data_IF_910070635356
#
_entry.id   IF_910070635356
#
_cell.length_a   1.000
_cell.length_b   1.000
_cell.length_c   1.000
_cell.angle_alpha   90.00
_cell.angle_beta   90.00
_cell.angle_gamma   90.00
#
_symmetry.space_group_name_H-M   'P 1'
#
loop_
_entity.id
_entity.type
_entity.pdbx_description
1 polymer ?
#
# COMPACT_ATOMS: atom_id res chain seq x y z
N UNK A 1 -15.96 15.96 45.46
CA UNK A 1 -15.51 14.95 45.68
C UNK A 1 -15.22 14.21 43.77
N UNK A 2 -13.69 13.56 44.21
CA UNK A 2 -12.81 13.43 43.21
C UNK A 2 -13.37 11.71 42.89
N UNK A 3 -13.85 11.91 41.49
CA UNK A 3 -14.26 10.58 41.33
C UNK A 3 -12.93 9.84 40.50
N UNK A 4 -12.40 8.85 41.53
CA UNK A 4 -11.03 8.05 41.20
C UNK A 4 -11.52 7.40 39.81
N UNK A 5 -10.97 7.43 38.79
CA UNK A 5 -10.49 6.48 37.66
C UNK A 5 -10.01 5.48 38.16
N UNK A 6 -10.37 4.25 37.72
CA UNK A 6 -9.99 3.08 38.53
C UNK A 6 -8.67 2.91 37.79
N UNK A 7 -8.02 2.30 38.05
CA UNK A 7 -6.44 2.07 37.41
C UNK A 7 -6.68 1.48 36.33
N UNK A 8 -6.37 1.71 35.28
CA UNK A 8 -6.21 0.78 34.31
C UNK A 8 -5.37 -0.49 34.50
N UNK A 9 -6.67 -2.14 34.48
CA UNK A 9 -5.73 -3.31 34.78
C UNK A 9 -4.32 -3.37 33.58
N UNK A 10 -3.71 -3.80 34.55
CA UNK A 10 -2.29 -3.98 33.44
C UNK A 10 -2.59 -5.22 32.80
N UNK A 11 -2.47 -5.25 31.60
CA UNK A 11 -2.57 -5.89 30.23
C UNK A 11 -1.86 -7.19 31.00
N UNK A 12 -2.28 -8.19 30.94
CA UNK A 12 -2.35 -9.29 31.08
C UNK A 12 -0.86 -10.04 30.20
N UNK A 13 0.18 -10.13 30.49
CA UNK A 13 1.12 -10.75 30.00
C UNK A 13 1.07 -11.76 28.95
N UNK A 14 0.34 -12.69 28.87
CA UNK A 14 0.05 -13.79 27.75
C UNK A 14 -0.77 -12.81 26.78
N UNK A 15 -1.58 -11.56 27.27
CA UNK A 15 -2.09 -10.73 25.56
C UNK A 15 -1.12 -10.35 24.96
N UNK A 16 -0.16 -9.53 26.02
CA UNK A 16 0.94 -8.70 25.06
C UNK A 16 1.68 -9.90 24.35
N UNK A 17 2.13 -10.64 25.19
CA UNK A 17 3.10 -11.83 23.77
C UNK A 17 2.27 -12.10 22.57
N UNK A 18 0.75 -12.62 23.23
CA UNK A 18 -0.01 -12.81 21.41
C UNK A 18 -0.18 -11.14 21.15
N UNK A 19 -0.04 -10.75 21.14
CA UNK A 19 -0.44 -9.55 20.12
C UNK A 19 1.27 -8.97 19.34
N UNK A 20 2.07 -9.09 20.37
CA UNK A 20 3.51 -8.81 19.47
C UNK A 20 3.28 -9.99 18.49
N UNK A 21 3.65 -11.10 18.73
CA UNK A 21 3.56 -12.47 17.24
C UNK A 21 2.44 -12.39 16.40
N UNK A 22 1.20 -12.06 16.76
CA UNK A 22 0.38 -11.39 15.37
C UNK A 22 1.11 -10.34 14.92
N UNK A 23 1.35 -9.35 15.66
CA UNK A 23 1.83 -7.76 15.07
C UNK A 23 2.98 -8.48 13.98
N UNK A 24 4.22 -9.14 14.64
CA UNK A 24 5.52 -9.79 13.71
C UNK A 24 5.50 -10.57 12.66
N UNK A 25 3.98 -11.44 12.94
CA UNK A 25 3.22 -12.14 11.45
C UNK A 25 2.39 -11.28 10.71
N UNK A 26 1.88 -10.04 10.79
CA UNK A 26 1.64 -9.33 10.04
C UNK A 26 2.26 -8.34 9.37
N UNK A 27 3.48 -8.05 9.75
CA UNK A 27 4.56 -7.48 9.36
C UNK A 27 5.63 -8.56 8.72
N UNK A 28 5.81 -9.44 8.36
CA UNK A 28 6.42 -10.41 7.87
C UNK A 28 5.09 -10.62 6.11
N UNK A 29 3.99 -11.07 7.12
CA UNK A 29 3.04 -10.79 5.53
C UNK A 29 2.77 -9.98 4.49
N UNK A 30 2.88 -8.22 5.28
CA UNK A 30 3.34 -7.30 4.86
C UNK A 30 4.23 -6.74 3.51
N UNK A 31 5.57 -7.49 4.52
CA UNK A 31 6.37 -7.37 3.38
C UNK A 31 6.56 -8.03 2.14
N UNK A 32 6.32 -9.32 2.52
CA UNK A 32 6.39 -10.51 1.24
C UNK A 32 5.11 -10.20 0.26
N UNK A 33 4.11 -9.59 0.86
CA UNK A 33 2.79 -9.11 0.02
C UNK A 33 3.44 -7.78 -0.63
N UNK A 34 3.95 -6.96 0.02
CA UNK A 34 4.91 -5.65 -0.72
C UNK A 34 5.97 -5.69 -1.62
N UNK A 35 6.47 -6.78 -1.58
CA UNK A 35 7.60 -7.68 -2.51
C UNK A 35 6.78 -7.81 -4.04
N UNK A 36 6.31 -8.65 -3.77
CA UNK A 36 5.12 -9.19 -4.68
C UNK A 36 4.55 -7.72 -5.78
N UNK A 37 4.02 -6.88 -5.21
CA UNK A 37 3.43 -5.76 -5.52
C UNK A 37 4.88 -4.85 -6.35
N UNK A 38 5.37 -4.85 -5.69
CA UNK A 38 7.10 -3.78 -6.12
C UNK A 38 7.46 -4.13 -6.90
N UNK A 39 7.82 -5.53 -7.12
CA UNK A 39 8.87 -6.06 -8.21
C UNK A 39 8.14 -5.75 -9.46
N UNK A 40 6.78 -5.69 -9.50
CA UNK A 40 6.51 -5.09 -10.85
C UNK A 40 6.72 -4.06 -11.37
N UNK A 41 6.58 -2.60 -10.14
CA UNK A 41 6.54 -1.80 -10.08
C UNK A 41 8.01 -1.32 -11.01
N UNK A 42 9.12 -1.84 -10.54
CA UNK A 42 10.12 -1.48 -10.38
C UNK A 42 10.50 -2.32 -11.96
N UNK A 43 10.01 -3.74 -12.03
CA UNK A 43 10.29 -4.00 -13.49
C UNK A 43 9.60 -3.25 -14.66
N UNK A 44 8.35 -3.10 -14.48
CA UNK A 44 8.05 -1.95 -15.35
C UNK A 44 8.45 -0.78 -15.38
N UNK A 45 9.21 0.20 -14.74
CA UNK A 45 10.20 1.29 -14.37
C UNK A 45 10.98 1.06 -15.96
N UNK A 46 11.86 -0.10 -15.25
CA UNK A 46 13.36 -0.70 -15.90
C UNK A 46 13.38 -1.24 -17.27
N UNK A 47 12.88 -2.89 -17.36
CA UNK A 47 13.02 -3.73 -18.47
C UNK A 47 11.44 -4.27 -18.82
N UNK A 48 10.34 -3.96 -18.48
CA UNK A 48 9.10 -4.88 -18.64
C UNK A 48 8.74 -4.38 -20.50
N UNK A 49 9.42 -3.11 -20.73
CA UNK A 49 9.15 -1.98 -21.91
C UNK A 49 9.77 -3.03 -22.90
N UNK A 50 10.83 -3.43 -22.64
CA UNK A 50 12.02 -3.96 -24.17
C UNK A 50 11.32 -6.06 -24.07
N UNK A 51 10.81 -6.31 -23.10
CA UNK A 51 10.72 -7.47 -23.00
C UNK A 51 9.12 -8.11 -23.72
N UNK A 52 8.61 -7.26 -23.31
CA UNK A 52 6.73 -7.26 -23.64
C UNK A 52 6.66 -6.67 -24.63
N UNK A 53 6.95 -5.66 -25.02
CA UNK A 53 6.38 -4.14 -25.85
C UNK A 53 7.17 -4.04 -27.10
N UNK A 54 8.44 -4.80 -27.56
CA UNK A 54 9.43 -4.33 -28.00
C UNK A 54 9.51 -3.76 -29.43
N UNK A 55 7.83 -4.30 -30.20
CA UNK A 55 7.26 -3.69 -31.43
C UNK A 55 6.80 -1.88 -31.49
N UNK A 56 6.85 -1.38 -30.09
CA UNK A 56 6.54 0.02 -30.21
C UNK A 56 7.81 1.42 -29.53
N UNK A 57 7.61 2.58 -29.82
CA UNK A 57 8.96 3.24 -29.32
C UNK A 57 8.81 2.86 -27.72
N UNK A 58 9.89 3.58 -27.53
CA UNK A 58 10.15 3.09 -25.74
C UNK A 58 9.13 3.82 -24.86
N UNK A 59 9.01 4.90 -25.23
CA UNK A 59 7.76 5.59 -24.41
C UNK A 59 6.60 5.31 -24.20
N UNK A 60 6.50 4.74 -25.58
CA UNK A 60 4.65 3.76 -25.81
C UNK A 60 4.76 2.88 -24.64
N UNK A 61 5.81 1.58 -24.98
CA UNK A 61 6.53 0.45 -23.73
C UNK A 61 6.44 0.89 -22.83
N UNK A 62 6.55 1.77 -22.27
CA UNK A 62 7.28 2.14 -20.64
C UNK A 62 5.62 2.33 -20.41
N UNK A 63 4.35 3.08 -21.09
CA UNK A 63 3.39 3.45 -20.79
C UNK A 63 2.35 2.29 -20.60
N UNK A 64 2.57 1.48 -21.97
CA UNK A 64 1.75 -0.08 -21.67
C UNK A 64 2.27 -1.03 -20.53
N UNK A 65 3.95 -0.58 -20.10
CA UNK A 65 4.07 -1.54 -18.72
C UNK A 65 3.57 -0.82 -17.69
N UNK A 66 3.43 0.43 -17.63
CA UNK A 66 2.49 1.18 -16.13
C UNK A 66 1.38 0.84 -16.33
N UNK A 67 0.65 1.04 -17.67
CA UNK A 67 -1.08 0.65 -17.84
C UNK A 67 -1.51 -0.91 -17.21
N UNK A 68 -0.70 -2.00 -17.77
CA UNK A 68 -0.10 -3.62 -16.70
C UNK A 68 0.08 -3.24 -15.50
N UNK A 69 0.71 -2.59 -15.00
CA UNK A 69 0.81 -2.09 -13.45
C UNK A 69 -0.50 -1.78 -12.95
N UNK A 70 -1.08 -1.01 -13.49
CA UNK A 70 -2.39 -0.31 -12.88
C UNK A 70 -3.80 -1.46 -13.09
N UNK A 71 -3.11 -1.90 -14.43
CA UNK A 71 -4.69 -3.24 -13.86
C UNK A 71 -4.75 -4.37 -13.28
N UNK A 72 -3.75 -4.25 -12.18
CA UNK A 72 -3.67 -5.35 -10.72
C UNK A 72 -4.50 -4.34 -9.83
N UNK A 73 -4.55 -3.08 -9.60
CA UNK A 73 -5.55 -2.30 -8.74
C UNK A 73 -7.07 -2.33 -9.13
N UNK A 74 -7.32 -2.57 -10.55
CA UNK A 74 -8.79 -2.87 -11.02
C UNK A 74 -9.68 -3.80 -10.86
N UNK A 75 -8.58 -5.06 -10.73
CA UNK A 75 -9.50 -6.06 -9.40
C UNK A 75 -8.75 -6.23 -8.38
N UNK A 76 -8.97 -5.42 -7.35
CA UNK A 76 -8.92 -4.99 -6.22
C UNK A 76 -10.21 -5.44 -5.30
N UNK A 77 -11.01 -4.23 -5.98
CA UNK A 77 -12.25 -4.15 -5.44
C UNK A 77 -13.11 -5.41 -5.63
N UNK A 78 -12.92 -6.47 -6.78
CA UNK A 78 -13.99 -7.75 -6.57
C UNK A 78 -13.10 -8.87 -5.84
N UNK A 79 -11.72 -8.54 -5.70
CA UNK A 79 -10.99 -9.53 -4.70
C UNK A 79 -11.34 -9.39 -3.61
N UNK A 80 -11.79 -7.94 -3.02
CA UNK A 80 -12.30 -7.83 -1.72
C UNK A 80 -13.70 -8.47 -1.12
N UNK A 81 -13.89 -8.26 -2.12
CA UNK A 81 -15.24 -9.11 -2.10
C UNK A 81 -15.84 -10.58 -2.41
N UNK A 82 -14.95 -11.00 -3.19
CA UNK A 82 -14.58 -12.66 -3.85
C UNK A 82 -14.30 -13.03 -2.17
N UNK A 83 -12.91 -12.74 -1.77
CA UNK A 83 -11.97 -13.30 -0.41
C UNK A 83 -12.46 -12.60 0.92
N UNK A 84 -13.73 -11.36 0.91
CA UNK A 84 -13.91 -11.39 2.12
C UNK A 84 -15.25 -11.85 2.04
N UNK A 85 -15.74 -12.26 1.15
CA UNK A 85 -17.21 -13.71 0.97
C UNK A 85 -16.30 -15.20 2.03
N UNK A 86 -15.75 -15.39 1.36
CA UNK A 86 -14.96 -16.68 1.50
C UNK A 86 -14.19 -16.47 2.92
N UNK A 87 -13.59 -15.52 3.63
CA UNK A 87 -12.95 -15.17 4.73
C UNK A 87 -14.45 -15.07 6.18
N UNK A 88 -15.83 -14.46 5.76
CA UNK A 88 -16.30 -14.63 6.62
C UNK A 88 -17.90 -15.44 6.90
N UNK A 89 -17.32 -16.67 5.18
CA UNK A 89 -18.61 -18.66 5.48
C UNK A 89 -17.07 -19.49 6.12
N UNK A 90 -15.97 -19.52 5.66
CA UNK A 90 -14.84 -20.58 5.65
C UNK A 90 -14.48 -20.61 6.73
N UNK A 91 -13.70 -18.64 6.68
CA UNK A 91 -13.03 -19.06 7.86
C UNK A 91 -12.01 -17.57 7.27
N UNK A 92 -11.49 -16.95 8.23
CA UNK A 92 -10.21 -15.63 7.64
C UNK A 92 -8.95 -15.98 7.54
N UNK A 93 -8.55 -17.56 8.31
CA UNK A 93 -7.41 -18.26 7.89
C UNK A 93 -7.58 -18.47 6.57
N UNK A 94 -8.62 -19.17 6.46
CA UNK A 94 -8.66 -19.99 4.80
C UNK A 94 -8.70 -19.24 3.72
N UNK A 95 -9.14 -17.90 3.82
CA UNK A 95 -8.96 -16.96 3.00
C UNK A 95 -8.14 -16.38 2.48
N UNK A 96 -7.20 -15.83 3.96
CA UNK A 96 -5.77 -15.29 3.89
C UNK A 96 -4.76 -16.46 3.29
N UNK A 97 -4.95 -17.99 3.24
CA UNK A 97 -4.11 -18.74 2.77
C UNK A 97 -4.40 -18.53 1.55
N UNK A 98 -5.50 -18.69 1.06
CA UNK A 98 -5.72 -18.85 -0.70
C UNK A 98 -5.20 -17.48 -1.42
N UNK A 99 -5.30 -16.45 -0.66
CA UNK A 99 -4.56 -14.93 -1.04
C UNK A 99 -3.44 -15.19 -1.62
N UNK A 100 -2.54 -15.79 -0.08
CA UNK A 100 -1.25 -15.90 -0.60
C UNK A 100 -0.68 -16.64 -1.82
N UNK A 101 -1.31 -17.81 -1.91
CA UNK A 101 -0.94 -18.80 -3.03
C UNK A 101 -1.37 -18.50 -4.09
N UNK A 102 -2.65 -17.56 -4.52
CA UNK A 102 -3.30 -16.94 -5.70
C UNK A 102 -1.97 -15.85 -5.86
N UNK A 103 -1.90 -15.08 -5.29
CA UNK A 103 -0.48 -13.73 -4.95
C UNK A 103 1.09 -14.28 -5.62
N UNK A 104 0.88 -15.35 -5.17
CA UNK A 104 2.62 -16.33 -5.28
C UNK A 104 2.60 -16.62 -5.89
N UNK A 105 1.93 -17.44 -6.62
CA UNK A 105 1.77 -18.35 -7.93
C UNK A 105 1.69 -17.12 -9.04
N UNK A 106 0.92 -16.18 -9.06
CA UNK A 106 1.09 -14.94 -10.36
C UNK A 106 1.87 -14.48 -9.87
N UNK A 107 2.27 -14.11 -9.20
CA UNK A 107 4.04 -13.48 -9.55
C UNK A 107 4.66 -13.96 -9.47
N UNK A 108 4.67 -15.13 -9.43
CA UNK A 108 6.09 -16.33 -9.61
C UNK A 108 5.64 -16.62 -11.56
N UNK A 109 4.71 -16.77 -11.69
CA UNK A 109 4.54 -17.12 -12.97
C UNK A 109 4.63 -16.35 -13.99
N UNK A 110 4.99 -14.61 -13.88
CA UNK A 110 4.63 -13.89 -14.50
C UNK A 110 6.60 -14.24 -15.07
N UNK A 111 7.65 -14.61 -14.19
CA UNK A 111 8.75 -14.90 -14.33
C UNK A 111 9.12 -16.19 -15.31
N UNK A 112 7.87 -16.82 -15.36
CA UNK A 112 7.97 -18.09 -16.37
C UNK A 112 7.43 -17.69 -17.56
N UNK A 113 6.80 -16.63 -17.71
CA UNK A 113 6.25 -16.15 -18.98
C UNK A 113 7.15 -16.20 -20.13
N UNK A 114 6.55 -17.13 -21.72
CA UNK A 114 7.68 -16.57 -22.61
C UNK A 114 7.74 -15.04 -22.56
N UNK A 115 8.87 -14.14 -23.41
CA UNK A 115 8.81 -12.91 -24.16
C UNK A 115 8.07 -12.76 -25.49
N UNK A 116 7.83 -11.39 -25.56
CA UNK A 116 6.92 -10.96 -26.87
C UNK A 116 7.82 -11.90 -28.60
N UNK A 117 8.83 -11.84 -28.23
CA UNK A 117 9.94 -12.53 -29.62
C UNK A 117 9.15 -14.16 -29.82
N UNK A 118 8.89 -14.91 -28.61
CA UNK A 118 8.83 -16.58 -28.55
C UNK A 118 7.26 -16.37 -29.27
N UNK A 119 6.05 -16.00 -28.14
CA UNK A 119 4.51 -16.11 -28.55
C UNK A 119 3.95 -13.99 -28.45
N UNK A 120 4.40 -13.54 -29.06
CA UNK A 120 3.88 -11.94 -29.99
C UNK A 120 3.15 -11.63 -28.97
N UNK A 121 1.66 -11.78 -29.27
CA UNK A 121 0.85 -10.80 -28.64
C UNK A 121 0.28 -11.38 -27.23
N UNK A 122 0.65 -12.50 -26.92
CA UNK A 122 0.11 -13.49 -26.28
C UNK A 122 1.18 -13.33 -24.78
N UNK A 123 2.04 -12.87 -24.82
CA UNK A 123 2.90 -12.61 -24.25
C UNK A 123 2.48 -11.28 -23.46
N UNK A 124 1.93 -10.12 -23.71
CA UNK A 124 1.56 -8.83 -22.76
C UNK A 124 0.37 -9.15 -22.34
N UNK A 125 -0.85 -9.87 -23.13
CA UNK A 125 -2.03 -10.34 -22.82
C UNK A 125 -1.82 -11.01 -21.40
N UNK A 126 -1.06 -12.22 -21.22
CA UNK A 126 -0.74 -13.18 -20.30
C UNK A 126 -0.63 -12.80 -18.97
N UNK A 127 0.85 -11.32 -19.46
CA UNK A 127 0.83 -10.35 -18.34
C UNK A 127 -0.01 -9.88 -17.62
N UNK A 128 -0.92 -9.33 -18.52
CA UNK A 128 -2.28 -8.50 -18.20
C UNK A 128 -2.86 -9.53 -17.30
N UNK A 129 -3.13 -11.12 -17.79
CA UNK A 129 -4.16 -11.77 -16.86
C UNK A 129 -3.66 -12.24 -15.39
N UNK A 130 -2.17 -12.40 -15.29
CA UNK A 130 -1.37 -12.71 -14.27
C UNK A 130 -1.65 -11.32 -13.26
N UNK A 131 -1.24 -9.78 -13.90
CA UNK A 131 -1.82 -8.80 -12.81
C UNK A 131 -2.97 -8.75 -12.64
N UNK A 132 -4.07 -9.34 -13.42
CA UNK A 132 -5.68 -9.12 -12.57
C UNK A 132 -5.87 -9.92 -11.82
N UNK A 133 -4.85 -11.45 -11.83
CA UNK A 133 -5.06 -12.42 -10.63
C UNK A 133 -4.46 -12.34 -9.60
N UNK A 134 -3.25 -11.36 -9.76
CA UNK A 134 -2.47 -10.58 -8.71
C UNK A 134 -3.74 -9.92 -7.46
N UNK A 135 -3.81 -8.79 -8.31
CA UNK A 135 -5.07 -7.46 -7.77
C UNK A 135 -6.69 -8.78 -7.22
N UNK A 136 -7.29 -9.83 -7.41
CA UNK A 136 -7.68 -10.34 -6.92
C UNK A 136 -7.55 -10.69 -5.92
N UNK A 137 -6.34 -11.01 -5.43
CA UNK A 137 -5.21 -11.48 -4.43
C UNK A 137 -5.26 -10.96 -2.89
N UNK A 138 -4.97 -9.65 -3.86
CA UNK A 138 -4.47 -8.21 -2.02
C UNK A 138 -5.94 -7.71 -2.00
N UNK A 139 -6.89 -8.07 -2.48
CA UNK A 139 -8.26 -6.90 -2.31
C UNK A 139 -8.48 -6.58 -1.10
N UNK A 140 -8.55 -7.87 0.43
CA UNK A 140 -9.07 -8.19 1.06
C UNK A 140 -8.07 -8.05 2.32
N UNK A 141 -7.29 -8.14 2.17
CA UNK A 141 -5.74 -8.48 3.15
C UNK A 141 -5.26 -6.81 3.81
N UNK A 142 -5.34 -5.70 3.10
CA UNK A 142 -4.85 -4.69 3.94
C UNK A 142 -5.42 -4.08 5.45
N UNK A 143 -7.26 -3.96 5.07
CA UNK A 143 -8.04 -3.69 5.95
C UNK A 143 -8.19 -4.44 7.11
N UNK A 144 -7.77 -5.52 7.05
CA UNK A 144 -7.85 -6.70 7.89
C UNK A 144 -6.63 -6.46 9.43
N UNK A 145 -5.44 -6.65 8.28
CA UNK A 145 -3.89 -6.52 9.07
C UNK A 145 -4.35 -5.15 9.93
N UNK A 146 -4.76 -3.89 9.48
CA UNK A 146 -5.02 -2.35 10.25
C UNK A 146 -6.17 -2.84 11.39
N UNK A 147 -6.79 -3.61 10.82
CA UNK A 147 -7.81 -3.64 12.43
C UNK A 147 -7.32 -4.67 12.54
N UNK A 148 -7.12 -5.80 12.85
CA UNK A 148 -6.49 -6.91 13.72
C UNK A 148 -5.35 -6.10 14.53
N UNK A 149 -4.65 -5.18 14.00
CA UNK A 149 -3.50 -4.41 14.81
C UNK A 149 -4.43 -3.26 15.59
N UNK A 150 -5.31 -2.69 15.12
CA UNK A 150 -5.79 -1.39 16.51
C UNK A 150 -7.03 -2.26 17.58
N UNK A 151 -7.59 -3.23 17.08
CA UNK A 151 -8.63 -4.24 17.85
C UNK A 151 -7.66 -4.39 19.32
N UNK A 152 -6.53 -4.93 18.89
CA UNK A 152 -5.38 -5.39 20.36
C UNK A 152 -4.98 -4.28 21.01
N UNK A 153 -4.56 -3.15 19.96
CA UNK A 153 -3.91 -1.82 20.63
C UNK A 153 -4.94 -1.16 21.67
N UNK A 154 -4.07 -0.43 23.02
CA UNK A 154 -4.85 0.43 23.82
C UNK A 154 -4.91 1.83 23.04
N UNK A 155 -6.41 2.66 23.73
CA UNK A 155 -7.08 2.77 22.69
C UNK A 155 -5.60 4.44 22.68
N UNK A 156 -5.11 5.12 23.40
CA UNK A 156 -3.90 5.92 23.19
C UNK A 156 -2.72 5.37 22.58
N UNK A 157 -2.75 3.98 22.00
CA UNK A 157 -1.51 3.84 21.21
C UNK A 157 -1.93 3.44 19.53
N UNK A 158 -3.44 3.39 19.23
CA UNK A 158 -4.31 3.10 17.64
C UNK A 158 -3.38 3.22 16.72
N UNK A 159 -2.99 4.09 16.87
CA UNK A 159 -2.48 5.23 15.45
C UNK A 159 -1.07 4.55 15.27
N UNK A 160 -0.27 4.09 16.48
CA UNK A 160 0.94 3.41 16.27
C UNK A 160 0.67 1.89 16.12
N UNK A 161 -0.35 1.43 16.35
CA UNK A 161 -0.07 -0.08 16.07
C UNK A 161 -1.02 -0.05 14.77
N UNK A 162 -1.56 0.96 14.45
CA UNK A 162 -2.11 1.12 12.76
C UNK A 162 -0.89 0.92 11.81
N UNK A 163 0.03 1.73 12.56
CA UNK A 163 1.74 2.15 11.66
C UNK A 163 2.62 1.01 11.75
N UNK A 164 2.45 -0.24 12.99
CA UNK A 164 3.46 -1.04 12.11
C UNK A 164 2.75 -2.17 11.15
N UNK A 165 2.13 -2.82 10.81
CA UNK A 165 1.66 -3.38 9.25
C UNK A 165 2.66 -2.40 8.17
N UNK A 166 2.47 -1.11 7.96
CA UNK A 166 3.09 -0.40 7.27
C UNK A 166 4.45 -0.36 7.32
N UNK A 167 4.96 -0.51 8.08
CA UNK A 167 6.59 -1.09 7.78
C UNK A 167 6.99 -1.77 6.96
N UNK A 168 6.17 -3.06 6.57
CA UNK A 168 6.49 -4.05 6.10
C UNK A 168 6.78 -3.45 4.60
N UNK A 169 5.77 -2.30 4.23
CA UNK A 169 6.33 -1.63 2.39
C UNK A 169 7.47 -1.56 2.45
N UNK A 170 8.31 -0.70 3.32
CA UNK A 170 9.49 -0.33 3.17
C UNK A 170 10.83 -1.72 3.25
N UNK A 171 10.17 -2.79 3.42
CA UNK A 171 11.30 -3.90 3.83
C UNK A 171 11.03 -4.40 2.26
N UNK A 172 9.51 -4.58 1.49
CA UNK A 172 9.39 -5.30 -0.03
C UNK A 172 10.14 -3.93 -0.54
N UNK A 173 10.21 -2.96 -0.54
CA UNK A 173 10.77 -2.13 -1.54
C UNK A 173 12.53 -2.66 -1.20
N UNK A 174 13.29 -2.70 0.19
CA UNK A 174 14.07 -2.82 -0.11
C UNK A 174 14.48 -4.23 -0.31
N UNK A 175 13.90 -5.07 -0.61
CA UNK A 175 14.28 -6.89 -0.73
C UNK A 175 13.97 -6.66 -2.38
N UNK A 176 13.31 -5.77 -3.23
CA UNK A 176 13.33 -5.72 -4.52
C UNK A 176 14.00 -4.86 -5.35
N UNK A 177 14.30 -3.43 -4.72
CA UNK A 177 15.94 -2.82 -4.96
C UNK A 177 16.63 -3.28 -4.46
N UNK A 178 16.89 -4.32 -3.91
CA UNK A 178 18.58 -4.74 -3.37
C UNK A 178 18.63 -6.04 -4.61
N UNK A 179 17.52 -6.71 -5.05
CA UNK A 179 17.36 -7.79 -6.12
C UNK A 179 17.85 -7.24 -7.24
N UNK A 180 17.22 -6.53 -7.97
CA UNK A 180 17.75 -5.14 -8.77
C UNK A 180 18.70 -5.03 -9.05
N UNK A 181 19.06 -3.91 -7.68
CA UNK A 181 20.65 -3.91 -7.95
C UNK A 181 21.61 -4.61 -7.72
N UNK A 182 21.40 -5.87 -7.30
CA UNK A 182 23.04 -6.96 -8.05
C UNK A 182 22.50 -7.57 -9.57
N UNK A 183 21.08 -7.29 -9.97
CA UNK A 183 20.72 -7.49 -11.38
C UNK A 183 21.07 -6.59 -12.41
N UNK A 184 21.61 -5.28 -11.91
CA UNK A 184 21.93 -4.55 -12.46
C UNK A 184 23.58 -4.06 -13.09
N UNK A 185 24.39 -5.43 -12.08
CA UNK A 185 25.87 -5.89 -12.72
C UNK A 185 26.23 -6.67 -13.47
N UNK A 186 24.68 -7.02 -14.08
CA UNK A 186 24.63 -8.05 -15.27
C UNK A 186 24.43 -7.61 -16.32
N UNK A 187 25.10 -7.92 -17.37
CA UNK A 187 24.65 -7.32 -18.95
C UNK A 187 23.38 -7.28 -19.45
N UNK A 188 23.17 -6.46 -20.37
CA UNK A 188 22.24 -5.99 -20.96
C UNK A 188 21.27 -7.30 -21.47
N UNK A 189 22.59 -7.77 -22.80
CA UNK A 189 22.08 -9.35 -23.01
C UNK A 189 21.87 -10.20 -22.08
N UNK A 190 22.49 -10.35 -20.97
CA UNK A 190 22.38 -11.83 -19.97
C UNK A 190 20.84 -11.33 -19.36
N UNK A 191 20.18 -9.98 -18.91
CA UNK A 191 18.95 -9.20 -18.94
C UNK A 191 18.19 -10.10 -19.78
N UNK A 192 18.13 -9.54 -21.12
CA UNK A 192 17.41 -10.14 -21.63
C UNK A 192 17.00 -11.23 -22.39
N UNK A 193 17.93 -12.30 -22.16
CA UNK A 193 18.56 -13.73 -22.07
C UNK A 193 17.85 -14.46 -21.17
N UNK A 194 16.85 -14.06 -20.41
CA UNK A 194 16.21 -14.31 -19.12
C UNK A 194 16.71 -14.07 -17.41
N UNK A 195 17.39 -13.42 -17.29
CA UNK A 195 18.12 -13.00 -16.10
C UNK A 195 16.72 -11.78 -15.46
N UNK A 196 16.32 -11.34 -15.62
CA UNK A 196 15.01 -10.57 -15.43
C UNK A 196 14.04 -11.47 -14.53
N UNK A 197 13.72 -12.23 -15.28
CA UNK A 197 12.66 -13.55 -14.55
C UNK A 197 12.96 -14.00 -13.33
N UNK A 198 13.86 -13.78 -12.86
CA UNK A 198 14.84 -13.91 -11.26
C UNK A 198 14.03 -13.13 -10.20
N UNK A 199 13.96 -12.06 -10.07
CA UNK A 199 12.75 -11.12 -9.15
C UNK A 199 11.42 -11.80 -8.79
N UNK A 200 10.58 -12.11 -10.18
CA UNK A 200 9.55 -12.70 -10.18
C UNK A 200 9.49 -14.00 -9.46
N UNK A 201 10.25 -15.02 -10.19
CA UNK A 201 10.92 -16.48 -9.44
C UNK A 201 11.09 -16.44 -7.47
N UNK A 202 11.56 -15.65 -7.42
CA UNK A 202 11.20 -15.10 -5.84
C UNK A 202 10.34 -14.96 -5.08
N UNK A 203 9.56 -15.05 -5.81
CA UNK A 203 7.75 -14.75 -5.33
C UNK A 203 7.55 -16.03 -4.49
N UNK A 204 7.82 -17.38 -5.61
CA UNK A 204 7.63 -18.64 -4.94
C UNK A 204 8.01 -19.14 -3.74
N UNK A 205 9.53 -18.85 -3.51
CA UNK A 205 10.07 -19.11 -1.67
C UNK A 205 9.69 -18.27 -1.21
N UNK A 206 9.06 -17.36 -1.25
CA UNK A 206 8.31 -16.34 -0.25
C UNK A 206 7.28 -16.34 -0.20
N UNK A 207 6.38 -16.86 -1.15
CA UNK A 207 5.31 -17.50 -1.17
C UNK A 207 5.48 -18.84 -0.26
N UNK A 208 6.34 -19.46 -0.09
CA UNK A 208 6.44 -20.64 0.91
C UNK A 208 6.40 -20.10 2.25
N UNK A 209 7.80 -19.41 2.76
CA UNK A 209 7.45 -18.89 3.72
C UNK A 209 6.44 -18.03 4.50
N UNK A 210 5.73 -17.18 3.35
CA UNK A 210 4.12 -16.39 4.01
C UNK A 210 3.00 -17.50 4.39
N UNK A 211 3.06 -19.14 3.23
CA UNK A 211 2.21 -19.84 3.88
C UNK A 211 2.61 -20.56 4.96
N UNK A 212 4.08 -21.14 4.99
CA UNK A 212 4.33 -21.91 6.32
C UNK A 212 4.01 -20.91 7.65
N UNK A 213 4.33 -19.42 7.51
CA UNK A 213 3.66 -18.40 8.70
C UNK A 213 2.53 -18.30 9.16
N UNK A 214 1.15 -18.57 7.88
CA UNK A 214 0.27 -18.67 8.09
C UNK A 214 -0.31 -19.84 8.29
N UNK A 215 -0.22 -21.06 8.10
CA UNK A 215 -0.17 -22.02 8.56
C UNK A 215 -0.37 -22.33 10.20
N UNK A 216 0.81 -21.68 10.71
CA UNK A 216 1.09 -21.34 12.32
C UNK A 216 0.45 -20.65 12.95
N UNK A 217 -0.41 -20.12 12.68
CA UNK A 217 -1.31 -18.97 13.36
C UNK A 217 -2.92 -20.00 13.09
N UNK A 218 -3.20 -19.59 14.41
CA UNK A 218 -5.06 -20.01 14.89
C UNK A 218 -5.89 -19.15 14.49
N UNK A 219 -6.80 -19.64 13.74
CA UNK A 219 -8.29 -18.55 13.64
C UNK A 219 -8.49 -17.55 14.56
N UNK A 220 -8.62 -16.54 14.34
CA UNK A 220 -8.86 -15.82 15.63
C UNK A 220 -10.19 -16.35 16.66
N UNK A 221 -9.48 -15.70 17.82
CA UNK A 221 -10.86 -15.80 18.70
C UNK A 221 -12.42 -15.12 18.86
N UNK A 222 -11.99 -14.15 18.17
CA UNK A 222 -13.37 -13.42 17.26
C UNK A 222 -14.32 -14.17 16.55
N UNK A 223 -13.67 -14.30 15.41
CA UNK A 223 -14.61 -15.33 14.38
C UNK A 223 -14.61 -16.96 15.05
N UNK A 224 -14.03 -17.13 15.99
CA UNK A 224 -14.30 -18.77 16.54
C UNK A 224 -15.14 -18.23 17.49
N UNK A 225 -15.60 -17.63 18.05
CA UNK A 225 -16.70 -16.85 19.11
C UNK A 225 -18.68 -16.37 17.90
N UNK A 226 -17.75 -15.73 17.07
CA UNK A 226 -19.17 -15.33 16.51
C UNK A 226 -19.55 -16.55 15.58
N UNK A 227 -18.57 -17.31 14.47
CA UNK A 227 -19.60 -18.80 14.15
C UNK A 227 -19.85 -19.35 15.52
N UNK A 228 -19.59 -19.75 16.46
CA UNK A 228 -20.24 -20.47 17.35
C UNK A 228 -21.91 -19.76 17.95
N UNK A 229 -21.92 -18.51 17.99
CA UNK A 229 -22.73 -17.20 18.04
C UNK A 229 -24.03 -17.28 16.73
N UNK A 230 -23.48 -17.52 15.67
CA UNK A 230 -24.93 -17.80 14.99
C UNK A 230 -24.95 -16.33 14.18
N UNK A 231 -24.01 -15.25 14.69
CA UNK A 231 -23.81 -13.95 14.28
C UNK A 231 -22.94 -13.48 13.31
N UNK A 232 -22.51 -14.16 12.05
CA UNK A 232 -22.08 -14.18 10.94
C UNK A 232 -23.06 -12.91 9.87
N UNK A 233 -22.41 -11.85 10.26
CA UNK A 233 -23.23 -10.87 8.92
C UNK A 233 -23.73 -11.36 7.33
N UNK A 234 -24.74 -11.36 7.45
CA UNK A 234 -25.28 -12.16 5.65
C UNK A 234 -24.30 -10.95 4.26
N UNK A 235 -24.12 -9.63 4.18
CA UNK A 235 -23.67 -9.19 3.53
C UNK A 235 -23.47 -8.00 4.02
N UNK A 236 -22.05 -8.02 4.69
CA UNK A 236 -21.81 -6.47 4.90
C UNK A 236 -21.43 -5.17 3.85
N UNK A 237 -21.19 -5.96 2.73
CA UNK A 237 -20.73 -5.00 1.95
C UNK A 237 -21.99 -4.21 1.39
N UNK A 238 -23.34 -4.73 1.40
CA UNK A 238 -24.52 -3.69 1.03
C UNK A 238 -24.48 -3.01 1.76
N UNK A 239 -24.56 -3.42 3.42
CA UNK A 239 -24.75 -1.92 4.71
C UNK A 239 -23.65 -1.03 4.32
N UNK A 240 -22.18 -1.09 3.44
CA UNK A 240 -21.42 0.05 3.73
C UNK A 240 -21.85 0.61 2.10
N UNK A 241 -22.16 -0.18 0.89
CA UNK A 241 -22.70 0.89 -0.29
C UNK A 241 -24.16 1.49 0.01
N UNK A 242 -25.12 0.94 1.31
CA UNK A 242 -25.88 1.78 1.46
C UNK A 242 -26.47 3.20 2.55
N UNK A 243 -25.12 2.71 3.53
CA UNK A 243 -25.17 3.44 4.75
C UNK A 243 -23.84 4.12 5.02
N UNK A 244 -22.98 3.69 4.18
CA UNK A 244 -21.36 4.36 4.48
C UNK A 244 -20.78 4.71 3.29
N UNK A 245 -21.51 5.18 2.01
CA UNK A 245 -21.01 5.05 0.78
C UNK A 245 -19.89 6.50 0.79
N UNK A 246 -20.31 7.60 1.47
CA UNK A 246 -19.87 8.86 1.70
C UNK A 246 -18.53 8.90 2.51
N UNK A 247 -18.37 8.05 4.09
CA UNK A 247 -17.11 7.52 4.23
C UNK A 247 -16.17 6.68 3.35
N UNK A 248 -16.19 6.24 3.09
CA UNK A 248 -15.71 5.30 1.89
C UNK A 248 -15.29 6.61 0.78
N UNK A 249 -15.58 7.20 0.19
CA UNK A 249 -15.13 8.23 -1.00
C UNK A 249 -14.26 9.11 0.38
N UNK A 250 -14.65 9.53 1.14
CA UNK A 250 -13.75 10.29 2.25
C UNK A 250 -12.14 9.84 2.60
N UNK A 251 -12.78 8.40 3.22
CA UNK A 251 -11.34 7.81 3.01
C UNK A 251 -10.53 7.26 1.77
N UNK A 252 -11.07 6.97 0.62
CA UNK A 252 -10.08 6.72 -0.57
C UNK A 252 -9.76 7.92 -0.84
N UNK A 253 -9.96 9.18 -0.55
CA UNK A 253 -9.79 10.37 -1.09
C UNK A 253 -8.49 10.66 -0.20
N UNK A 254 -8.65 10.35 1.46
CA UNK A 254 -8.00 10.43 2.15
C UNK A 254 -6.39 9.64 2.23
N UNK A 255 -6.86 8.82 1.64
CA UNK A 255 -5.43 7.75 1.38
C UNK A 255 -4.71 7.48 -0.10
N UNK A 256 -5.35 8.49 -1.20
CA UNK A 256 -4.69 8.81 -2.22
C UNK A 256 -3.22 9.16 -2.26
N UNK A 257 -2.53 9.78 -1.35
CA UNK A 257 -1.36 10.37 -1.86
C UNK A 257 -0.32 9.58 -0.86
N UNK A 258 -0.47 8.91 0.21
CA UNK A 258 0.01 7.85 0.53
C UNK A 258 -0.03 6.50 -0.12
N UNK A 259 -0.71 6.08 -1.08
CA UNK A 259 -0.79 4.64 -2.03
C UNK A 259 0.18 5.96 -3.15
N UNK A 260 -0.54 6.69 -3.63
CA UNK A 260 -0.39 7.04 -4.77
C UNK A 260 1.37 7.90 -5.06
N UNK A 261 1.98 8.35 -4.13
CA UNK A 261 2.98 9.08 -4.22
C UNK A 261 4.55 7.72 -3.91
N UNK A 262 4.12 6.64 -3.35
CA UNK A 262 5.16 5.69 -3.66
C UNK A 262 5.20 5.19 -5.21
N UNK A 263 4.35 5.25 -5.65
CA UNK A 263 4.31 4.81 -7.59
C UNK A 263 4.71 5.71 -8.16
N UNK A 264 4.21 6.94 -7.91
CA UNK A 264 4.83 8.27 -8.46
C UNK A 264 6.51 7.92 -8.13
N UNK A 265 6.92 8.21 -7.01
CA UNK A 265 8.60 8.56 -6.46
C UNK A 265 9.41 7.28 -6.66
N UNK A 266 9.00 6.02 -6.57
CA UNK A 266 9.69 4.84 -7.17
C UNK A 266 9.43 4.13 -8.27
N UNK A 267 8.13 3.93 -8.92
CA UNK A 267 8.03 3.58 -9.92
C UNK A 267 8.62 4.91 -11.07
N UNK A 268 7.78 5.35 -11.34
CA UNK A 268 7.45 6.64 -12.20
C UNK A 268 8.92 7.10 -12.17
N UNK A 269 9.55 7.69 -11.16
CA UNK A 269 10.67 8.46 -10.66
C UNK A 269 12.02 7.91 -11.33
N UNK A 270 11.80 6.44 -11.18
CA UNK A 270 12.92 5.33 -11.39
C UNK A 270 13.21 5.56 -13.20
N UNK A 271 11.76 5.49 -13.74
CA UNK A 271 12.03 5.59 -15.45
C UNK A 271 12.14 6.88 -15.71
N UNK A 272 12.11 8.08 -15.09
CA UNK A 272 12.35 9.37 -15.48
C UNK A 272 13.94 9.67 -15.17
N UNK A 273 14.31 9.06 -14.26
CA UNK A 273 15.69 9.39 -13.45
C UNK A 273 16.99 8.65 -15.10
N UNK A 274 16.65 7.26 -15.19
CA UNK A 274 16.89 6.38 -16.04
C UNK A 274 16.83 7.20 -17.66
N UNK A 275 15.65 7.42 -18.02
CA UNK A 275 15.22 7.69 -19.81
C UNK A 275 15.43 9.23 -19.86
N UNK A 276 15.11 9.90 -19.20
CA UNK A 276 14.93 11.73 -19.09
C UNK A 276 16.19 12.47 -18.46
N UNK A 277 16.73 11.83 -17.64
CA UNK A 277 18.03 12.52 -16.68
C UNK A 277 19.22 11.50 -17.23
N UNK A 278 19.04 10.43 -17.93
CA UNK A 278 20.55 9.64 -18.54
C UNK A 278 20.55 9.03 -17.15
N UNK A 279 20.27 9.22 -15.98
CA UNK A 279 21.42 8.41 -14.71
C UNK A 279 20.97 7.15 -14.45
N UNK A 280 22.42 6.40 -14.35
CA UNK A 280 22.51 4.79 -14.12
C UNK A 280 21.20 4.23 -13.60
N UNK A 281 20.56 2.91 -13.91
CA UNK A 281 19.93 1.85 -13.02
C UNK A 281 20.28 2.04 -11.78
N UNK A 282 21.62 2.00 -11.10
CA UNK A 282 22.02 1.94 -9.88
C UNK A 282 21.69 2.76 -9.46
N UNK A 283 22.21 4.02 -9.32
CA UNK A 283 21.84 5.68 -9.15
C UNK A 283 20.13 4.91 -8.75
N UNK A 284 19.14 5.29 -9.41
CA UNK A 284 17.89 5.40 -9.22
C UNK A 284 17.49 4.22 -8.03
N UNK A 285 18.29 3.10 -8.21
CA UNK A 285 17.87 2.33 -7.42
C UNK A 285 18.31 2.47 -5.84
N UNK A 286 19.47 3.09 -6.14
CA UNK A 286 20.04 3.25 -4.77
C UNK A 286 19.35 4.33 -3.95
N UNK A 287 18.57 5.40 -4.71
CA UNK A 287 17.93 6.08 -4.51
C UNK A 287 16.38 5.66 -3.54
N UNK A 288 15.58 4.60 -4.08
CA UNK A 288 15.06 3.94 -3.34
C UNK A 288 14.91 3.39 -2.44
N UNK A 289 16.29 2.62 -2.58
CA UNK A 289 16.99 1.55 -1.03
C UNK A 289 17.21 2.40 -0.24
N UNK A 290 17.96 4.13 0.13
CA UNK A 290 18.25 4.85 1.39
C UNK A 290 16.53 5.54 1.41
N UNK A 291 15.67 6.27 0.50
CA UNK A 291 14.95 6.25 0.84
C UNK A 291 13.73 5.45 1.78
N UNK A 292 13.71 3.83 1.81
CA UNK A 292 13.20 2.94 2.02
C UNK A 292 13.64 2.80 3.43
N UNK A 293 14.93 2.44 3.40
CA UNK A 293 15.27 2.60 4.72
C UNK A 293 15.09 3.90 5.89
N UNK A 294 14.88 4.60 5.10
CA UNK A 294 14.90 6.04 6.23
C UNK A 294 13.02 5.97 6.31
N UNK A 295 12.28 4.87 5.93
CA UNK A 295 11.32 4.62 6.20
C UNK A 295 11.02 4.07 7.06
N UNK A 296 12.01 2.80 7.17
CA UNK A 296 11.80 2.03 8.86
C UNK A 296 11.71 2.80 10.08
N UNK A 297 12.77 4.09 9.84
CA UNK A 297 12.47 4.80 11.06
C UNK A 297 11.25 6.10 11.00
N UNK A 298 10.85 6.48 9.81
CA UNK A 298 9.95 7.74 9.80
C UNK A 298 9.04 7.06 9.97
N UNK A 299 8.54 6.01 9.73
CA UNK A 299 6.87 5.60 9.90
C UNK A 299 6.60 5.34 11.30
N UNK A 300 7.53 4.62 12.42
CA UNK A 300 6.89 4.56 13.65
C UNK A 300 6.77 5.62 14.42
N UNK A 301 7.99 6.38 13.86
CA UNK A 301 8.05 8.39 14.43
C UNK A 301 6.64 8.74 13.82
N UNK A 302 6.34 8.74 13.02
CA UNK A 302 5.23 9.34 12.41
C UNK A 302 3.48 8.85 12.97
N UNK A 303 3.93 7.26 13.19
CA UNK A 303 2.64 6.77 14.16
C UNK A 303 2.64 7.16 15.25
N UNK A 304 3.56 7.25 16.15
CA UNK A 304 3.64 7.37 17.45
C UNK A 304 3.21 9.36 17.73
N UNK A 305 3.91 10.39 16.69
CA UNK A 305 3.38 11.43 16.85
C UNK A 305 1.53 11.88 16.58
N UNK A 306 0.89 10.41 15.52
CA UNK A 306 -0.36 10.60 15.26
C UNK A 306 -1.16 10.04 16.48
N UNK A 307 -0.53 9.19 17.72
CA UNK A 307 -1.23 9.02 18.62
C UNK A 307 -1.56 10.49 19.38
N UNK A 308 -0.74 11.24 19.33
CA UNK A 308 -0.70 12.83 20.39
C UNK A 308 -1.34 14.03 19.33
N UNK A 309 -1.21 13.89 18.42
CA UNK A 309 -2.08 14.94 17.46
C UNK A 309 -3.22 14.34 16.61
N UNK A 310 -3.52 13.11 16.70
CA UNK A 310 -4.53 12.90 15.58
C UNK A 310 -4.64 12.33 14.47
N UNK A 311 -4.76 10.67 13.96
CA UNK A 311 -4.76 10.44 12.64
C UNK A 311 -4.89 11.42 11.73
N UNK A 312 -6.17 11.71 11.86
CA UNK A 312 -6.93 13.17 10.66
C UNK A 312 -5.55 14.23 10.25
N UNK A 313 -5.16 15.01 11.58
CA UNK A 313 -4.27 15.72 11.48
C UNK A 313 -2.60 15.33 10.97
N UNK A 314 -2.48 14.34 11.59
CA UNK A 314 -1.28 13.97 10.38
C UNK A 314 -1.16 13.29 9.16
N UNK A 315 -2.06 13.35 8.77
CA UNK A 315 -2.08 12.27 7.37
C UNK A 315 -2.54 13.97 6.53
N UNK A 316 -3.03 15.14 6.98
CA UNK A 316 -3.34 16.08 6.29
C UNK A 316 -1.78 17.12 6.76
N UNK A 317 -1.18 16.89 7.75
CA UNK A 317 0.29 17.57 7.56
C UNK A 317 0.92 17.08 6.57
N UNK A 318 1.40 15.88 6.94
CA UNK A 318 2.03 15.11 5.59
C UNK A 318 1.53 15.30 4.55
N UNK A 319 0.48 15.64 4.01
CA UNK A 319 -0.65 16.42 2.41
C UNK A 319 0.23 17.43 2.05
N UNK A 320 -0.27 18.59 3.05
CA UNK A 320 0.10 19.90 3.26
C UNK A 320 1.92 20.21 2.77
N UNK A 321 2.73 19.53 3.32
CA UNK A 321 3.96 19.37 3.42
C UNK A 321 4.33 18.78 2.25
N UNK A 322 3.77 18.05 1.40
CA UNK A 322 4.36 17.24 0.29
C UNK A 322 3.59 17.78 -0.99
N UNK A 323 2.33 18.95 -0.80
CA UNK A 323 1.78 20.01 -1.77
C UNK A 323 3.16 21.03 -1.93
N UNK A 324 3.60 21.18 -0.46
CA UNK A 324 4.31 22.52 -0.75
C UNK A 324 6.34 22.09 -1.09
N UNK A 325 6.48 21.13 -1.16
CA UNK A 325 7.36 20.57 -1.85
C UNK A 325 7.64 19.63 -3.38
N UNK A 326 6.16 19.93 -3.31
CA UNK A 326 5.99 19.17 -4.72
C UNK A 326 6.84 19.88 -6.39
N UNK A 327 7.03 20.82 -6.60
CA UNK A 327 6.84 21.67 -7.25
C UNK A 327 8.76 21.73 -7.41
N UNK A 328 9.20 22.27 -6.15
CA UNK A 328 10.32 22.29 -6.13
C UNK A 328 11.43 20.84 -5.97
N UNK A 329 10.85 19.54 -5.32
CA UNK A 329 11.55 18.63 -5.71
C UNK A 329 11.58 17.95 -6.53
N UNK A 330 11.02 18.20 -7.60
CA UNK A 330 11.25 17.84 -9.51
C UNK A 330 11.52 18.79 -10.33
N UNK A 331 11.81 20.12 -9.55
CA UNK A 331 12.76 21.14 -10.18
C UNK A 331 14.15 20.93 -9.68
N UNK A 332 14.47 20.29 -8.55
CA UNK A 332 15.64 19.84 -8.06
C UNK A 332 16.16 18.51 -8.94
N UNK A 333 15.10 17.61 -8.95
CA UNK A 333 16.29 16.45 -9.30
C UNK A 333 16.25 16.37 -10.65
N UNK A 334 15.48 16.94 -11.74
CA UNK A 334 15.62 17.91 -12.93
C UNK A 334 16.73 18.45 -13.46
N UNK A 335 17.81 18.82 -12.63
CA UNK A 335 18.83 19.60 -12.68
C UNK A 335 20.15 18.64 -11.41
N UNK A 336 19.60 17.17 -10.99
CA UNK A 336 20.54 17.18 -10.04
C UNK A 336 21.42 16.42 -10.23
N UNK A 337 23.07 16.39 -10.21
CA UNK A 337 23.62 15.02 -9.97
C UNK A 337 23.57 14.13 -9.41
N UNK A 338 24.22 12.75 -9.15
CA UNK A 338 23.61 11.90 -8.55
C UNK A 338 23.62 11.75 -7.39
N UNK A 339 24.25 12.20 -6.42
CA UNK A 339 24.30 12.64 -4.96
C UNK A 339 23.19 13.38 -4.62
N UNK A 340 22.47 14.81 -5.58
CA UNK A 340 21.71 15.25 -4.82
C UNK A 340 20.44 14.51 -5.56
N UNK A 341 20.12 13.77 -6.38
CA UNK A 341 19.18 13.24 -7.05
C UNK A 341 18.91 12.19 -5.88
N UNK A 342 19.34 11.56 -5.12
CA UNK A 342 19.05 10.43 -4.08
C UNK A 342 19.15 11.48 -2.38
N UNK A 343 19.50 12.34 -2.64
CA UNK A 343 19.44 13.14 -1.18
C UNK A 343 17.96 13.76 -1.50
N UNK A 344 17.62 14.16 -2.37
CA UNK A 344 16.16 15.22 -3.00
C UNK A 344 15.26 13.95 -2.87
N UNK A 345 15.38 12.69 -3.51
CA UNK A 345 14.34 11.64 -3.08
C UNK A 345 14.03 11.42 -1.49
N UNK A 346 15.43 11.13 -1.02
CA UNK A 346 15.24 10.72 0.43
C UNK A 346 14.55 11.65 0.99
N UNK A 347 14.46 12.98 0.85
CA UNK A 347 14.03 14.10 1.73
C UNK A 347 12.69 14.44 1.38
N UNK A 348 12.63 14.35 0.00
CA UNK A 348 10.82 14.37 -0.67
C UNK A 348 10.29 13.10 -0.52
N UNK A 349 10.60 12.16 -0.03
CA UNK A 349 9.60 11.13 0.73
C UNK A 349 9.46 10.68 2.20
N UNK A 350 10.01 11.89 2.95
CA UNK A 350 9.43 11.69 4.06
C UNK A 350 8.00 12.41 4.58
N UNK A 351 7.64 13.63 3.53
CA UNK A 351 6.05 14.20 3.85
C UNK A 351 5.36 13.22 3.51
N UNK A 352 5.75 12.75 2.46
CA UNK A 352 4.33 11.22 2.06
C UNK A 352 4.25 10.43 2.78
N UNK A 353 5.42 9.72 3.41
CA UNK A 353 5.43 9.00 4.65
C UNK A 353 5.03 9.11 5.68
N UNK A 354 4.04 10.57 6.15
CA UNK A 354 4.01 10.84 7.11
C UNK A 354 2.32 10.53 7.43
N UNK A 355 1.47 11.08 5.84
CA UNK A 355 0.68 10.73 5.33
C UNK A 355 -0.12 9.06 5.39
N UNK A 356 0.97 8.61 5.07
CA UNK A 356 0.75 6.56 4.34
C UNK A 356 0.87 6.00 6.13
N UNK A 357 2.17 6.50 7.25
CA UNK A 357 2.15 5.91 8.56
C UNK A 357 0.90 6.17 9.15
N UNK A 358 0.02 7.33 8.82
CA UNK A 358 -1.32 7.48 9.76
C UNK A 358 -2.75 7.41 9.38
N UNK A 359 -2.25 6.64 8.14
CA UNK A 359 -3.66 6.46 7.15
C UNK A 359 -4.61 5.41 7.67
N UNK A 360 -3.70 4.68 8.30
CA UNK A 360 -4.47 3.05 9.06
C UNK A 360 -5.30 3.74 10.17
N UNK A 361 -4.55 4.66 11.00
CA UNK A 361 -5.59 4.94 12.15
C UNK A 361 -6.73 6.06 11.89
N UNK A 362 -6.67 7.01 10.74
CA UNK A 362 -7.72 7.52 9.95
C UNK A 362 -8.79 6.64 10.01
N UNK A 363 -8.49 5.60 9.19
CA UNK A 363 -9.80 4.83 8.55
C UNK A 363 -10.39 4.02 10.00
N UNK A 364 -9.45 3.27 10.96
CA UNK A 364 -10.16 2.89 11.86
C UNK A 364 -10.99 3.93 12.67
N UNK A 365 -10.39 5.11 13.02
CA UNK A 365 -11.72 6.02 13.41
C UNK A 365 -12.59 6.67 12.84
N UNK A 366 -12.55 6.13 11.15
CA UNK A 366 -14.11 6.50 10.45
C UNK A 366 -14.83 5.75 10.81
N UNK A 367 -14.73 4.44 10.94
CA UNK A 367 -15.61 3.15 10.74
C UNK A 367 -15.72 2.45 12.06
N UNK A 368 -17.20 2.27 11.92
CA UNK A 368 -17.28 0.71 13.03
C UNK A 368 -16.72 -0.16 13.09
N UNK A 369 -16.42 -0.79 13.88
CA UNK A 369 -15.68 -1.77 13.83
C UNK A 369 -16.31 -3.26 13.27
N UNK A 370 -17.95 -3.08 13.32
CA UNK A 370 -19.09 -4.11 12.60
C UNK A 370 -18.10 -4.13 11.33
N UNK A 371 -18.35 -3.12 10.59
CA UNK A 371 -18.04 -3.09 9.45
C UNK A 371 -17.22 -2.49 8.20
N UNK A 372 -15.63 -2.45 9.58
CA UNK A 372 -14.84 -1.57 9.45
C UNK A 372 -13.77 -2.44 8.53
N UNK A 373 -13.70 -3.55 8.36
CA UNK A 373 -13.07 -4.47 7.52
C UNK A 373 -13.70 -4.22 5.68
N UNK A 374 -14.68 -4.51 5.59
CA UNK A 374 -15.09 -4.40 4.27
C UNK A 374 -14.86 -2.94 3.84
N UNK A 375 -15.30 -1.72 4.79
CA UNK A 375 -15.59 -0.31 4.02
C UNK A 375 -13.60 0.43 4.29
N UNK A 376 -13.19 -0.17 5.12
CA UNK A 376 -11.44 0.24 4.81
C UNK A 376 -10.80 -0.76 3.59
N UNK A 377 -11.03 -2.07 3.51
CA UNK A 377 -10.55 -2.80 1.93
C UNK A 377 -11.04 -1.78 0.88
N UNK A 378 -12.66 -1.57 1.08
CA UNK A 378 -13.08 -0.78 -0.36
C UNK A 378 -11.99 0.51 -0.32
N UNK A 379 -12.21 1.00 0.47
CA UNK A 379 -12.04 2.46 0.08
C UNK A 379 -9.95 2.27 0.07
N UNK A 380 -9.68 1.92 0.36
CA UNK A 380 -7.90 1.16 0.37
C UNK A 380 -8.20 1.06 -1.31
N UNK A 381 -8.92 0.18 -1.62
CA UNK A 381 -8.84 -0.38 -3.35
C UNK A 381 -9.21 0.61 -4.02
N UNK A 382 -10.42 1.42 -3.74
CA UNK A 382 -10.64 2.43 -4.86
C UNK A 382 -9.56 3.81 -4.96
N UNK A 383 -8.88 4.30 -3.80
CA UNK A 383 -7.99 4.82 -3.59
C UNK A 383 -6.45 4.37 -4.46
N UNK A 384 -6.30 2.78 -4.37
CA UNK A 384 -5.30 2.13 -5.29
C UNK A 384 -5.43 1.91 -6.46
N UNK A 385 -6.59 2.10 -7.17
CA UNK A 385 -7.20 2.25 -8.35
C UNK A 385 -6.43 3.35 -8.94
N UNK A 386 -6.90 4.29 -8.48
CA UNK A 386 -6.31 5.65 -9.16
C UNK A 386 -4.76 6.25 -8.71
N UNK A 387 -4.25 5.33 -7.44
CA UNK A 387 -2.86 5.35 -7.21
C UNK A 387 -1.96 4.27 -8.85
N UNK A 388 -2.43 3.27 -8.43
CA UNK A 388 -1.98 2.25 -9.58
C UNK A 388 -1.70 2.84 -11.02
N UNK A 389 -2.69 3.92 -11.33
CA UNK A 389 -2.22 4.90 -13.18
C UNK A 389 -1.82 5.80 -12.51
N UNK A 390 -0.75 6.33 -11.47
CA UNK A 390 -0.31 6.84 -11.01
C UNK A 390 1.29 7.49 -12.06
N UNK A 391 1.59 5.96 -12.34
CA UNK A 391 2.92 5.94 -13.18
C UNK A 391 2.36 6.50 -14.41
N UNK A 392 1.30 5.69 -15.02
CA UNK A 392 1.04 6.25 -16.45
C UNK A 392 0.17 7.59 -17.07
N UNK A 393 -0.85 7.97 -16.19
CA UNK A 393 -1.20 9.37 -16.17
C UNK A 393 0.29 10.20 -16.10
N UNK A 394 1.48 10.38 -15.29
CA UNK A 394 2.55 11.09 -15.37
C UNK A 394 3.26 11.07 -16.42
N UNK A 395 3.38 9.52 -16.62
CA UNK A 395 3.85 9.67 -18.49
C UNK A 395 2.96 10.01 -19.25
N UNK A 396 2.10 9.87 -19.81
CA UNK A 396 1.34 10.77 -20.49
C UNK A 396 1.70 12.18 -20.52
N UNK A 397 1.53 12.80 -19.39
CA UNK A 397 1.98 14.26 -19.40
C UNK A 397 3.16 14.25 -19.66
N UNK A 398 4.14 13.41 -19.57
CA UNK A 398 5.51 13.58 -19.79
C UNK A 398 5.55 13.82 -21.07
N UNK A 399 5.14 12.67 -22.32
CA UNK A 399 5.28 12.59 -23.53
C UNK A 399 4.61 13.81 -24.37
N UNK A 400 3.48 14.35 -23.34
CA UNK A 400 2.67 15.80 -24.05
C UNK A 400 3.18 17.05 -23.94
N UNK A 401 4.60 17.02 -23.04
CA UNK A 401 5.29 18.00 -22.94
C UNK A 401 6.77 17.95 -22.43
N UNK A 402 6.66 17.01 -23.72
CA UNK A 402 8.89 16.90 -24.00
C UNK A 402 9.13 16.47 -22.60
N UNK A 403 9.18 15.78 -21.85
CA UNK A 403 9.67 15.22 -20.73
C UNK A 403 9.81 16.57 -19.42
N UNK A 404 9.23 17.36 -19.56
CA UNK A 404 9.08 18.76 -18.46
C UNK A 404 9.18 18.38 -17.10
N UNK A 405 10.04 18.91 -16.49
CA UNK A 405 10.18 18.53 -14.89
C UNK A 405 9.23 19.04 -14.05
N UNK A 406 7.91 19.79 -14.44
CA UNK A 406 6.88 19.91 -13.72
C UNK A 406 5.80 19.18 -13.49
N UNK A 407 5.71 18.15 -14.08
CA UNK A 407 4.17 17.52 -14.52
C UNK A 407 4.05 16.90 -13.71
N UNK A 408 5.41 15.65 -12.70
CA UNK A 408 5.33 14.70 -11.71
C UNK A 408 4.84 15.68 -10.54
N UNK A 409 5.32 16.89 -10.74
CA UNK A 409 5.10 17.92 -9.64
C UNK A 409 3.56 18.02 -9.27
N UNK A 410 3.03 18.49 -10.82
CA UNK A 410 1.27 18.67 -10.57
C UNK A 410 0.77 17.20 -10.34
N UNK A 411 0.78 16.25 -10.52
CA UNK A 411 0.47 15.26 -10.33
C UNK A 411 0.38 15.04 -8.83
N UNK A 412 1.42 15.11 -8.09
CA UNK A 412 1.60 14.36 -7.17
C UNK A 412 1.37 16.13 -6.23
N UNK A 413 0.93 17.30 -5.95
CA UNK A 413 0.07 18.04 -5.84
C UNK A 413 -1.64 18.22 -6.06
N UNK A 414 -1.57 17.36 -6.75
CA UNK A 414 -3.29 16.98 -7.43
C UNK A 414 -3.51 15.86 -6.17
N UNK A 415 -2.37 14.68 -5.80
CA UNK A 415 -3.02 13.93 -5.10
C UNK A 415 -3.04 14.29 -3.56
N UNK A 416 -1.49 15.52 -3.22
CA UNK A 416 -2.07 15.63 -2.21
C UNK A 416 -3.29 16.97 -1.75
N UNK A 417 -3.88 17.78 -2.45
CA UNK A 417 -4.78 18.52 -2.56
C UNK A 417 -6.51 17.51 -2.33
N UNK A 418 -6.27 16.67 -2.98
CA UNK A 418 -7.61 15.31 -2.81
C UNK A 418 -7.22 14.97 -1.39
N UNK A 419 -5.98 14.34 -1.01
CA UNK A 419 -5.91 13.99 0.39
C UNK A 419 -5.85 14.86 1.63
N UNK A 420 -5.67 16.22 1.11
CA UNK A 420 -6.35 17.24 2.05
C UNK A 420 -7.38 17.29 2.30
N UNK A 421 -8.54 17.53 1.60
CA UNK A 421 -9.68 17.39 1.27
C UNK A 421 -10.32 16.42 2.02
N UNK A 422 -9.90 14.78 1.36
CA UNK A 422 -10.24 14.13 2.82
C UNK A 422 -9.75 13.80 3.83
N UNK A 423 -8.72 14.35 4.54
CA UNK A 423 -8.56 14.16 5.65
C UNK A 423 -9.47 15.29 6.53
N UNK A 424 -9.58 16.37 6.22
CA UNK A 424 -10.78 17.42 6.74
C UNK A 424 -12.04 17.23 6.48
N UNK A 425 -12.39 16.12 5.60
CA UNK A 425 -13.88 15.51 5.73
C UNK A 425 -13.89 14.83 6.54
N UNK A 426 -12.71 13.16 6.86
CA UNK A 426 -12.79 12.35 7.74
C UNK A 426 -12.90 13.25 9.01
N UNK A 427 -11.93 14.10 9.69
CA UNK A 427 -12.33 14.74 10.70
C UNK A 427 -13.24 15.26 11.18
N UNK A 428 -14.16 15.95 9.93
CA UNK A 428 -15.18 16.23 10.53
C UNK A 428 -16.53 15.37 10.76
N UNK A 429 -16.54 14.53 9.61
CA UNK A 429 -17.31 12.79 10.03
C UNK A 429 -17.22 12.12 11.52
N UNK A 430 -15.78 12.27 12.26
CA UNK A 430 -15.42 11.76 12.87
C UNK A 430 -16.16 12.52 14.46
N UNK A 431 -15.60 14.10 14.30
CA UNK A 431 -16.22 14.42 15.22
C UNK A 431 -17.70 14.69 15.59
N UNK A 432 -18.35 14.57 14.35
CA UNK A 432 -20.05 14.38 14.29
C UNK A 432 -20.52 13.05 14.77
N UNK A 433 -20.27 12.53 14.70
CA UNK A 433 -19.84 10.86 15.41
C UNK A 433 -19.94 10.65 16.89
N UNK A 434 -18.96 11.05 17.27
CA UNK A 434 -18.47 11.74 18.95
C UNK A 434 -19.63 12.31 19.76
N UNK A 435 -19.99 13.28 18.41
CA UNK A 435 -21.01 14.29 19.71
C UNK A 435 -22.27 13.75 19.99
N UNK A 436 -23.01 12.85 18.87
CA UNK A 436 -23.73 12.75 18.60
C UNK A 436 -24.40 10.84 19.61
N UNK A 437 -23.50 10.76 20.50
CA UNK A 437 -23.10 9.46 21.37
C UNK A 437 -23.53 10.51 22.64
N UNK A 438 -24.99 10.46 23.45
CA UNK A 438 -25.53 10.79 24.28
C UNK A 438 -24.47 10.61 25.84
N UNK A 439 -23.86 11.73 26.50
CA UNK A 439 -23.69 11.36 27.28
C UNK A 439 -24.71 10.92 28.50
N UNK A 440 -24.33 9.46 29.14
CA UNK A 440 -25.16 8.83 29.89
C UNK A 440 -25.80 10.12 30.76
N UNK A 441 -26.99 11.08 31.40
CA UNK A 441 -27.14 11.94 31.59
C UNK A 441 -26.94 10.80 33.33
N UNK A 442 -26.02 12.13 33.86
CA UNK A 442 -25.41 12.21 35.59
C UNK A 442 -26.93 11.26 36.00
N UNK A 443 -26.99 10.52 36.87
CA UNK A 443 -27.54 10.47 37.97
C UNK A 443 -27.67 11.71 38.64
N UNK A 444 -28.51 11.75 39.15
CA UNK A 444 -29.09 12.86 40.06
C UNK A 444 -28.87 12.71 41.52
N UNK A 445 -28.35 13.24 42.37
CA UNK A 445 -27.98 12.51 43.83
C UNK A 445 -29.25 12.48 44.36
N UNK A 446 -30.06 11.55 44.83
CA UNK A 446 -30.95 11.82 46.06
C UNK A 446 -30.29 12.30 47.10
#
# INVERSE_FOLDING_TARGET
MSTSLAPATPADPKSSKMARKVAGASFIGTALESYDFYVFGTAAALILNRIFFPDVDAATGVLLSFLTLGMGFIARPVGAILFGHIGDRVGRKTSLIWTIVLMGVATGAVGLLPDYNTIGIWAPLLLVVLRLLQGLAVGGEWGGSILIATEHAAPRKRALYAAIPQIGSPVGTIMVTATFLLLATVSDEAMEAGVWRIPFLLAFPFMGIALYLRLAIEETPVFKSAAKAHRLTRIPLLEVLRSQWAAVLVASAAALLGIGSYFLMTTYTQSYGTRVLGLSESTVLNAALVGSVLQLVTIPAFGFLANRIGSARMVMSGAVATLVISFPLYFIISNANTPVYILTILIGGIAPTAAWAALGGLMADLFPARTGFTAMSLAYSIAGILSGFTPSITQVFSEGTGGAWWHPGVVLALMSLITIAGALAAQHMTRRNTAAVPHPAGSAPA
#
